data_IF_032956225720
#
_entry.id   IF_032956225720
#
_cell.length_a   1.000
_cell.length_b   1.000
_cell.length_c   1.000
_cell.angle_alpha   90.00
_cell.angle_beta   90.00
_cell.angle_gamma   90.00
#
_symmetry.space_group_name_H-M   'P 1'
#
loop_
_entity.id
_entity.type
_entity.pdbx_description
1 polymer ?
#
# COMPACT_ATOMS: atom_id res chain seq x y z
N UNK A 1 16.90 13.37 -2.15
CA UNK A 1 18.50 12.64 -1.94
C UNK A 1 18.76 12.55 -3.30
N UNK A 2 20.32 12.76 -3.71
CA UNK A 2 21.23 12.17 -4.44
C UNK A 2 21.70 10.91 -4.45
N UNK A 3 21.98 9.84 -5.22
CA UNK A 3 22.83 9.28 -5.32
C UNK A 3 23.03 8.84 -6.48
N UNK A 4 24.53 8.57 -7.09
CA UNK A 4 25.38 8.53 -7.98
C UNK A 4 24.90 9.24 -9.13
N UNK A 5 24.43 10.33 -8.72
CA UNK A 5 23.81 11.71 -10.01
C UNK A 5 22.29 11.22 -9.77
N UNK A 6 21.34 10.35 -9.08
CA UNK A 6 20.11 9.73 -9.61
C UNK A 6 19.25 10.54 -8.38
N UNK A 7 18.21 10.93 -8.76
CA UNK A 7 17.15 11.67 -7.33
C UNK A 7 16.59 10.69 -7.08
N UNK A 8 16.40 10.69 -5.46
CA UNK A 8 15.31 9.52 -5.05
C UNK A 8 14.71 10.08 -4.21
N UNK A 9 13.30 9.71 -4.10
CA UNK A 9 12.38 10.08 -2.85
C UNK A 9 11.82 8.70 -2.05
N UNK A 10 11.78 9.21 -0.70
CA UNK A 10 11.13 8.35 0.11
C UNK A 10 9.97 7.44 -0.42
N UNK A 11 10.13 5.74 -0.31
CA UNK A 11 9.05 4.86 -0.45
C UNK A 11 8.23 5.75 0.46
N UNK A 12 6.65 5.49 0.13
CA UNK A 12 5.90 5.78 0.60
C UNK A 12 4.65 4.17 0.69
N UNK A 13 3.97 4.04 2.41
CA UNK A 13 3.03 3.08 1.86
C UNK A 13 1.79 3.29 2.87
N UNK A 14 0.62 3.47 2.14
CA UNK A 14 -0.78 4.25 3.03
C UNK A 14 -0.05 5.35 3.72
N UNK A 15 0.08 6.05 2.78
CA UNK A 15 0.39 7.86 3.15
C UNK A 15 1.75 7.67 4.01
N UNK A 16 2.26 6.98 4.33
CA UNK A 16 3.09 6.96 5.18
C UNK A 16 4.68 6.75 4.74
N UNK A 17 5.49 7.52 5.50
CA UNK A 17 6.68 7.60 4.56
C UNK A 17 7.46 6.18 5.58
N UNK A 18 7.65 5.70 4.63
CA UNK A 18 9.19 4.49 5.36
C UNK A 18 10.57 4.71 5.38
N UNK A 19 11.12 4.91 6.40
CA UNK A 19 12.10 5.16 7.09
C UNK A 19 13.43 4.53 5.86
N UNK A 20 14.13 4.88 5.89
CA UNK A 20 15.40 4.24 4.81
C UNK A 20 15.32 4.01 3.72
N UNK A 21 14.26 4.04 3.06
CA UNK A 21 13.99 3.42 1.59
C UNK A 21 13.51 4.46 1.21
N UNK A 22 14.22 4.32 -0.42
CA UNK A 22 14.14 5.66 -1.55
C UNK A 22 13.74 4.37 -2.52
N UNK A 23 13.06 5.23 -3.44
CA UNK A 23 12.99 5.09 -4.99
C UNK A 23 13.03 6.14 -6.03
N UNK A 24 14.05 5.80 -7.40
CA UNK A 24 13.96 6.60 -8.06
C UNK A 24 13.47 6.87 -9.27
N UNK A 25 12.81 7.58 -10.10
CA UNK A 25 12.35 7.56 -11.44
C UNK A 25 12.14 6.44 -12.06
N UNK A 26 13.48 5.93 -12.29
CA UNK A 26 14.03 4.80 -13.03
C UNK A 26 13.72 3.81 -12.14
N UNK A 27 13.11 3.34 -11.23
CA UNK A 27 12.78 2.19 -10.40
C UNK A 27 14.00 1.66 -9.23
N UNK A 28 15.06 2.30 -9.28
CA UNK A 28 16.18 1.91 -8.35
C UNK A 28 15.69 2.22 -7.35
N UNK A 29 15.83 1.00 -6.34
CA UNK A 29 15.68 1.33 -4.77
C UNK A 29 17.08 1.33 -3.81
N UNK A 30 16.54 2.20 -2.77
CA UNK A 30 18.08 2.26 -2.18
C UNK A 30 17.83 2.55 -1.03
N UNK A 31 18.59 1.63 -0.45
CA UNK A 31 18.48 2.05 1.55
C UNK A 31 19.32 2.57 2.25
N UNK A 32 19.27 4.01 3.19
CA UNK A 32 20.06 4.75 3.17
C UNK A 32 20.90 4.46 4.45
N UNK A 33 20.29 3.61 5.09
CA UNK A 33 20.63 3.02 6.56
C UNK A 33 21.83 2.00 6.29
N UNK A 34 21.61 0.97 5.41
CA UNK A 34 22.81 0.43 4.69
C UNK A 34 23.60 0.71 3.93
N UNK A 35 23.16 1.88 2.87
CA UNK A 35 24.11 2.06 1.76
C UNK A 35 23.98 1.41 0.40
N UNK A 36 22.89 0.76 0.16
CA UNK A 36 22.64 0.02 -0.85
C UNK A 36 21.62 -0.08 -1.44
N UNK A 37 21.63 -0.47 -2.74
CA UNK A 37 21.12 -0.94 -3.97
C UNK A 37 19.89 -2.08 -3.40
N UNK A 38 18.43 -1.77 -3.12
CA UNK A 38 17.71 -2.98 -3.08
C UNK A 38 17.37 -3.71 -3.91
N UNK A 39 17.56 -4.74 -4.10
CA UNK A 39 17.09 -5.85 -6.05
C UNK A 39 15.12 -6.20 -5.41
N UNK A 40 14.99 -5.59 -6.41
CA UNK A 40 13.33 -5.96 -6.69
C UNK A 40 13.56 -7.42 -6.99
N UNK A 41 12.65 -8.40 -6.57
CA UNK A 41 12.28 -9.59 -7.91
C UNK A 41 10.70 -10.09 -8.18
N UNK A 42 11.07 -10.52 -9.15
CA UNK A 42 9.58 -10.96 -9.75
C UNK A 42 8.49 -11.99 -8.61
N UNK A 43 7.42 -11.64 -8.59
CA UNK A 43 6.23 -11.88 -7.86
C UNK A 43 5.17 -12.73 -9.10
N UNK A 44 4.65 -13.53 -8.71
CA UNK A 44 3.81 -14.20 -9.27
C UNK A 44 2.37 -14.30 -9.07
N UNK A 45 1.45 -14.57 -9.64
CA UNK A 45 -0.50 -15.19 -9.13
C UNK A 45 -0.23 -16.21 -8.67
N UNK A 46 0.47 -17.71 -9.08
CA UNK A 46 0.70 -18.86 -8.85
C UNK A 46 1.94 -19.55 -8.68
N UNK A 47 2.41 -20.25 -7.81
CA UNK A 47 3.57 -20.69 -8.21
C UNK A 47 4.28 -20.71 -9.15
N UNK A 48 5.49 -20.55 -9.38
CA UNK A 48 6.66 -20.25 -10.86
C UNK A 48 6.54 -21.71 -11.50
N UNK A 49 5.70 -21.26 -12.11
CA UNK A 49 5.63 -23.19 -13.29
C UNK A 49 6.58 -22.48 -14.63
N UNK A 50 7.62 -23.62 -15.68
CA UNK A 50 8.10 -23.32 -16.51
C UNK A 50 7.32 -22.31 -17.88
N UNK A 51 7.35 -20.78 -17.76
CA UNK A 51 6.96 -20.53 -18.98
C UNK A 51 5.87 -19.70 -18.04
N UNK A 52 5.97 -19.57 -17.17
CA UNK A 52 5.11 -18.10 -16.33
C UNK A 52 5.67 -16.69 -16.88
N UNK A 53 4.51 -15.77 -17.12
CA UNK A 53 5.01 -14.70 -17.22
C UNK A 53 4.70 -14.05 -15.34
N UNK A 54 5.64 -13.08 -14.84
CA UNK A 54 5.89 -12.36 -13.41
C UNK A 54 4.41 -11.33 -13.95
N UNK A 55 3.63 -11.62 -12.83
CA UNK A 55 2.67 -10.67 -12.16
C UNK A 55 3.08 -8.73 -11.85
N UNK A 56 4.30 -9.03 -11.37
CA UNK A 56 4.41 -7.28 -11.38
C UNK A 56 6.08 -7.81 -10.58
N UNK A 57 6.97 -6.87 -10.50
CA UNK A 57 8.41 -6.90 -9.84
C UNK A 57 7.73 -6.23 -8.01
N UNK A 58 8.34 -7.05 -7.00
CA UNK A 58 8.51 -6.51 -5.52
C UNK A 58 9.83 -5.97 -5.29
N UNK A 59 9.37 -5.46 -3.66
CA UNK A 59 10.95 -5.23 -3.14
C UNK A 59 10.17 -5.34 -1.78
N UNK A 60 10.93 -6.14 -0.98
CA UNK A 60 10.91 -6.50 0.65
C UNK A 60 11.44 -5.18 1.53
N UNK A 61 10.82 -4.64 3.09
CA UNK A 61 11.71 -3.32 3.27
C UNK A 61 11.33 -4.04 5.06
N UNK A 62 12.68 -4.25 5.93
CA UNK A 62 12.35 -4.01 7.15
C UNK A 62 12.11 -2.88 7.75
N UNK A 63 10.88 -2.94 8.49
CA UNK A 63 10.09 -1.83 8.98
C UNK A 63 10.17 -1.99 10.34
N UNK A 64 9.86 -0.55 11.32
CA UNK A 64 9.68 -0.78 12.52
C UNK A 64 9.00 -1.23 12.90
N UNK A 65 8.14 -2.02 14.13
CA UNK A 65 6.73 -2.41 14.59
C UNK A 65 5.83 -1.25 15.09
N UNK A 66 6.22 -0.36 15.29
CA UNK A 66 5.66 0.74 15.96
C UNK A 66 4.67 1.49 15.02
N UNK A 67 5.59 1.51 13.56
CA UNK A 67 5.20 2.05 12.69
C UNK A 67 3.80 1.32 11.92
N UNK A 68 4.34 0.30 12.04
CA UNK A 68 3.40 -0.80 10.96
C UNK A 68 2.51 -1.37 11.50
N UNK A 69 2.36 -1.41 12.86
CA UNK A 69 1.48 -2.59 13.97
C UNK A 69 0.31 -2.73 13.20
N UNK A 70 -0.53 -2.17 13.11
CA UNK A 70 -2.02 -1.39 12.07
C UNK A 70 -1.98 -2.43 10.82
N UNK A 71 -1.10 -2.71 9.95
CA UNK A 71 -0.65 -2.95 8.88
C UNK A 71 -0.79 -3.97 8.18
N UNK A 72 -2.01 -4.46 7.26
CA UNK A 72 -2.31 -5.80 6.74
C UNK A 72 -1.56 -6.90 6.63
N UNK A 73 -0.46 -6.03 5.59
CA UNK A 73 0.36 -6.48 4.52
C UNK A 73 2.12 -6.69 5.26
N UNK A 74 2.25 -6.61 6.77
CA UNK A 74 3.31 -6.72 7.30
C UNK A 74 3.50 -8.20 7.87
N UNK A 75 4.55 -9.19 7.72
CA UNK A 75 4.64 -10.33 8.01
C UNK A 75 5.76 -10.07 9.08
N UNK A 76 5.63 -11.07 10.21
CA UNK A 76 7.16 -11.27 11.12
C UNK A 76 7.60 -12.23 10.96
N UNK A 77 8.91 -12.00 10.66
CA UNK A 77 9.80 -13.04 10.28
C UNK A 77 10.07 -13.56 11.78
N UNK A 78 10.61 -14.59 11.49
CA UNK A 78 11.44 -15.91 12.31
C UNK A 78 12.38 -15.19 13.21
N UNK A 79 13.25 -13.95 13.33
CA UNK A 79 13.68 -12.94 13.99
C UNK A 79 13.18 -12.02 14.55
N UNK A 80 11.76 -12.06 14.76
CA UNK A 80 11.34 -10.83 15.19
C UNK A 80 11.08 -9.72 14.11
N UNK A 81 11.60 -9.44 13.33
CA UNK A 81 12.00 -8.33 12.63
C UNK A 81 10.36 -7.89 11.99
N UNK A 82 10.01 -6.89 11.51
CA UNK A 82 9.01 -6.79 10.64
C UNK A 82 9.11 -6.81 9.19
N UNK A 83 8.68 -7.48 8.38
CA UNK A 83 8.66 -7.44 6.32
C UNK A 83 7.33 -6.60 6.06
N UNK A 84 7.95 -5.65 5.18
CA UNK A 84 6.83 -5.09 3.90
C UNK A 84 7.17 -5.05 3.08
N UNK A 85 6.28 -6.00 2.04
CA UNK A 85 6.51 -6.21 0.38
C UNK A 85 5.60 -5.36 0.18
N UNK A 86 6.12 -4.28 -1.23
CA UNK A 86 5.68 -3.39 -1.62
C UNK A 86 5.68 -3.54 -3.30
N UNK A 87 5.00 -3.66 -4.26
CA UNK A 87 5.09 -3.57 -5.51
C UNK A 87 6.01 -2.45 -6.07
N UNK A 88 6.56 -2.66 -6.59
CA UNK A 88 7.77 -1.55 -7.08
C UNK A 88 7.43 -0.59 -8.15
N UNK A 89 6.45 -0.76 -9.14
CA UNK A 89 5.51 0.72 -9.30
C UNK A 89 4.98 1.35 -8.77
N UNK A 90 4.22 0.55 -7.02
CA UNK A 90 3.32 1.20 -6.54
C UNK A 90 4.53 2.56 -5.45
N UNK A 91 5.45 1.72 -5.77
CA UNK A 91 6.22 2.92 -4.70
C UNK A 91 6.93 3.98 -5.53
N UNK A 92 7.01 3.54 -6.83
CA UNK A 92 7.30 4.86 -7.98
C UNK A 92 6.20 5.72 -8.01
N UNK A 93 5.20 5.38 -7.80
CA UNK A 93 4.39 6.50 -8.40
C UNK A 93 3.83 6.88 -7.11
N UNK A 94 3.43 6.32 -6.05
CA UNK A 94 3.77 6.95 -4.39
C UNK A 94 4.51 8.40 -4.06
N UNK A 95 5.82 7.62 -4.58
CA UNK A 95 6.46 8.81 -4.47
C UNK A 95 6.97 9.60 -5.45
N UNK A 96 6.64 9.85 -6.16
CA UNK A 96 6.64 10.39 -7.68
C UNK A 96 5.55 11.55 -7.93
N UNK A 97 4.75 11.23 -7.81
CA UNK A 97 3.14 11.80 -7.77
C UNK A 97 2.53 10.90 -6.41
N UNK A 98 2.23 11.44 -5.14
CA UNK A 98 1.55 10.65 -4.12
C UNK A 98 0.00 11.38 -4.42
N UNK A 99 -0.95 10.14 -4.01
CA UNK A 99 -2.07 10.13 -4.22
C UNK A 99 -3.01 10.90 -3.67
N UNK A 100 -2.46 11.80 -2.39
CA UNK A 100 -3.26 12.66 -2.02
C UNK A 100 -2.77 14.17 -2.98
N UNK A 101 -2.11 14.19 -3.60
CA UNK A 101 -1.67 15.56 -4.49
C UNK A 101 -2.16 15.08 -5.86
N UNK A 102 -2.08 13.96 -5.97
CA UNK A 102 -3.22 13.27 -7.30
C UNK A 102 -4.65 13.85 -7.24
N UNK A 103 -5.14 13.98 -6.48
CA UNK A 103 -6.78 13.80 -5.67
C UNK A 103 -7.05 15.63 -5.65
N UNK A 104 -5.66 16.07 -5.25
CA UNK A 104 -6.32 17.78 -5.40
C UNK A 104 -6.31 18.45 -7.17
N UNK A 105 -5.84 17.46 -8.19
CA UNK A 105 -5.60 17.77 -9.39
C UNK A 105 -6.80 17.55 -10.18
N UNK A 106 -7.77 16.84 -9.45
CA UNK A 106 -9.21 16.41 -10.05
C UNK A 106 -10.19 17.62 -9.64
N UNK A 107 -11.66 17.62 -10.23
CA UNK A 107 -12.40 18.65 -10.26
C UNK A 107 -13.15 17.64 -9.30
N UNK A 108 -13.82 18.26 -8.48
CA UNK A 108 -15.13 17.81 -7.54
C UNK A 108 -15.83 16.79 -8.33
N UNK A 109 -16.47 16.91 -9.47
CA UNK A 109 -16.88 15.94 -10.29
C UNK A 109 -16.75 14.85 -10.40
N UNK A 110 -15.22 14.91 -10.82
CA UNK A 110 -14.09 13.37 -10.82
C UNK A 110 -13.88 13.11 -9.64
N UNK A 111 -13.97 13.57 -8.47
CA UNK A 111 -13.59 13.04 -6.89
C UNK A 111 -14.93 12.44 -6.78
N UNK A 112 -15.90 12.57 -6.76
CA UNK A 112 -17.54 12.36 -6.74
C UNK A 112 -17.18 11.04 -7.62
N UNK A 113 -17.25 11.09 -8.28
CA UNK A 113 -17.45 10.22 -9.30
C UNK A 113 -16.35 8.55 -9.13
N UNK A 114 -15.23 9.27 -8.43
CA UNK A 114 -14.21 7.93 -7.76
C UNK A 114 -15.08 7.32 -6.86
N UNK A 115 -15.70 8.26 -5.69
CA UNK A 115 -16.07 8.02 -4.89
C UNK A 115 -17.28 6.98 -5.08
N UNK A 116 -18.00 7.28 -5.53
CA UNK A 116 -19.51 6.71 -6.17
C UNK A 116 -19.02 4.82 -6.63
N UNK A 117 -18.00 4.68 -7.33
CA UNK A 117 -17.58 3.80 -7.73
C UNK A 117 -16.92 2.81 -6.27
N UNK A 118 -15.74 3.21 -5.18
CA UNK A 118 -15.09 2.74 -4.11
C UNK A 118 -15.96 2.62 -2.90
N UNK A 119 -17.39 3.37 -2.94
CA UNK A 119 -18.36 3.54 -1.56
C UNK A 119 -18.81 2.13 -1.85
N UNK A 120 -19.14 1.45 -0.58
CA UNK A 120 -20.34 0.37 -0.33
C UNK A 120 -21.32 0.48 0.30
N UNK A 121 -22.56 0.01 1.19
CA UNK A 121 -22.88 0.28 2.00
C UNK A 121 -23.04 -0.97 3.00
N UNK A 122 -22.50 -0.78 3.99
CA UNK A 122 -21.77 -1.49 5.20
C UNK A 122 -23.14 -1.40 6.49
N UNK A 123 -23.11 -2.15 6.94
CA UNK A 123 -24.10 -2.49 7.90
C UNK A 123 -23.52 -2.30 9.46
N UNK A 124 -23.95 -1.15 10.09
CA UNK A 124 -23.01 -0.61 11.64
C UNK A 124 -23.24 -1.80 12.61
N UNK A 125 -24.04 -2.57 12.55
CA UNK A 125 -24.01 -3.56 13.80
C UNK A 125 -23.86 -4.48 13.23
N UNK A 126 -23.37 -5.33 12.23
CA UNK A 126 -23.01 -6.54 11.38
C UNK A 126 -24.14 -7.62 11.30
N UNK A 127 -25.22 -7.08 11.06
CA UNK A 127 -26.53 -7.42 11.39
C UNK A 127 -27.29 -7.60 9.70
N UNK A 128 -26.72 -8.15 8.84
CA UNK A 128 -27.53 -8.39 7.80
C UNK A 128 -28.60 -7.91 7.09
N UNK A 129 -29.29 -8.40 8.08
CA UNK A 129 -30.89 -8.25 8.13
C UNK A 129 -31.82 -7.17 8.54
N UNK A 130 -30.80 -6.26 9.17
CA UNK A 130 -31.39 -5.17 9.51
C UNK A 130 -30.92 -4.09 8.12
N UNK A 131 -31.77 -3.61 7.75
CA UNK A 131 -31.86 -2.82 6.68
C UNK A 131 -32.59 -1.61 6.61
N UNK A 132 -32.72 -0.89 8.22
CA UNK A 132 -33.19 0.30 8.91
C UNK A 132 -32.08 1.11 8.60
N UNK A 133 -32.76 2.49 7.74
CA UNK A 133 -31.81 3.48 7.78
C UNK A 133 -30.51 3.68 8.93
N UNK A 134 -31.13 3.88 10.00
CA UNK A 134 -30.25 3.78 10.91
C UNK A 134 -29.21 2.55 11.28
N UNK A 135 -29.35 2.04 10.54
CA UNK A 135 -28.20 0.78 10.52
C UNK A 135 -27.48 0.88 9.68
N UNK A 136 -27.33 1.42 8.38
CA UNK A 136 -27.03 1.62 7.33
C UNK A 136 -26.09 2.88 7.69
N UNK A 137 -24.65 2.79 6.90
CA UNK A 137 -23.82 3.60 6.74
C UNK A 137 -23.61 3.57 5.35
N UNK A 138 -22.38 4.63 4.36
CA UNK A 138 -21.13 4.09 3.99
C UNK A 138 -20.35 4.33 4.09
N UNK A 139 -19.31 2.90 3.48
CA UNK A 139 -18.15 3.12 4.21
C UNK A 139 -16.89 2.23 2.78
N UNK A 140 -16.01 2.43 2.51
CA UNK A 140 -14.94 2.15 1.50
C UNK A 140 -14.83 0.48 2.19
N UNK A 141 -13.93 -0.09 1.02
CA UNK A 141 -13.95 -1.75 0.99
C UNK A 141 -12.74 -1.89 2.28
N UNK A 142 -12.31 -1.09 2.43
CA UNK A 142 -11.33 -1.89 3.71
C UNK A 142 -11.57 -1.14 4.96
N UNK A 143 -12.51 -0.05 5.13
CA UNK A 143 -13.35 0.02 6.24
C UNK A 143 -14.12 -1.17 6.58
N UNK A 144 -14.73 -1.34 6.01
CA UNK A 144 -15.52 -2.53 6.07
C UNK A 144 -15.09 -4.23 6.11
N UNK A 145 -13.78 -4.07 5.75
CA UNK A 145 -12.98 -5.31 5.63
C UNK A 145 -12.90 -5.78 6.83
N UNK A 146 -12.58 -4.29 7.82
CA UNK A 146 -11.80 -4.21 9.19
C UNK A 146 -12.94 -4.35 10.16
N UNK A 147 -14.33 -3.66 9.87
CA UNK A 147 -15.13 -3.27 11.14
C UNK A 147 -15.25 -4.79 11.48
N UNK A 148 -15.84 -6.01 9.95
CA UNK A 148 -15.73 -7.32 10.09
C UNK A 148 -14.79 -8.28 11.46
N UNK A 149 -13.95 -7.39 11.56
CA UNK A 149 -12.74 -7.89 11.99
C UNK A 149 -12.32 -7.86 13.72
N UNK A 150 -13.43 -6.42 13.78
CA UNK A 150 -13.52 -5.75 15.24
C UNK A 150 -14.42 -6.42 15.97
N UNK A 151 -15.78 -7.24 15.49
CA UNK A 151 -16.49 -7.99 16.09
C UNK A 151 -16.48 -9.74 16.00
N UNK A 152 -15.70 -10.53 15.83
CA UNK A 152 -14.62 -11.07 15.90
C UNK A 152 -14.15 -11.46 17.51
#
# INVERSE_FOLDING_TARGET
>A
MINDGIEFRPVRKHYRVIPDYHVSKCAKVWNSKRERYVKPYASYRTKKSDGASPKCMEFSMMVDETLFKDCKYVSKRKDGRLELKIKLHHAVIDAWNPYDEFLKTLSPEDVLEIAKRTMMVDHKYDDPLDNRFESLQYSDPWKNSNHRKLWK
#
